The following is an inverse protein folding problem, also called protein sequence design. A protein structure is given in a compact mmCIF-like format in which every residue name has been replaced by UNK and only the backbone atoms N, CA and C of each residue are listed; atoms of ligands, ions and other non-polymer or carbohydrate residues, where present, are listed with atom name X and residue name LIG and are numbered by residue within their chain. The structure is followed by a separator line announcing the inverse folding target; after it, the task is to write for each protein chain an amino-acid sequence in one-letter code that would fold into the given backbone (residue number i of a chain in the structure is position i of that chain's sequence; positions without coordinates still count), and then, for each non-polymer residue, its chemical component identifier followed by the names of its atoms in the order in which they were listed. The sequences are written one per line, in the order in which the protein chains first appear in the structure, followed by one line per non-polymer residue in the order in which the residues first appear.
data_IF_924607340421
#
_entry.id   IF_924607340421
#
_cell.length_a   1.000
_cell.length_b   1.000
_cell.length_c   1.000
_cell.angle_alpha   90.00
_cell.angle_beta   90.00
_cell.angle_gamma   90.00
#
_symmetry.space_group_name_H-M   'P 1'
#
loop_
_entity.id
_entity.type
_entity.pdbx_description
1 polymer ?
#
# COMPACT_ATOMS: atom_id res chain seq x y z
N UNK A 1 -51.70 88.15 -2.06
CA UNK A 1 -50.13 87.42 -2.35
C UNK A 1 -49.86 87.72 -3.89
N UNK A 2 -49.04 88.28 -4.50
CA UNK A 2 -49.01 88.50 -6.33
C UNK A 2 -48.52 87.05 -6.60
N UNK A 3 -48.94 86.91 -7.50
CA UNK A 3 -49.24 85.68 -8.53
C UNK A 3 -47.00 85.63 -8.83
N UNK A 4 -45.86 86.43 -8.84
CA UNK A 4 -45.16 86.33 -8.64
C UNK A 4 -44.34 85.82 -7.06
N UNK A 5 -44.86 86.27 -6.21
CA UNK A 5 -44.33 85.72 -4.72
C UNK A 5 -44.65 83.73 -4.55
N UNK A 6 -45.62 83.64 -5.58
CA UNK A 6 -46.18 82.34 -5.23
C UNK A 6 -44.98 81.51 -6.32
N UNK A 7 -44.58 82.14 -7.08
CA UNK A 7 -43.75 81.63 -8.36
C UNK A 7 -42.23 81.39 -7.96
N UNK A 8 -42.12 82.67 -7.00
CA UNK A 8 -40.52 82.80 -6.13
C UNK A 8 -40.62 81.56 -5.19
N UNK A 9 -41.90 81.05 -4.46
CA UNK A 9 -41.58 80.50 -3.23
C UNK A 9 -41.37 78.50 -4.07
N UNK A 10 -42.11 78.40 -5.13
CA UNK A 10 -42.37 77.28 -5.44
C UNK A 10 -40.97 76.80 -5.86
N UNK A 11 -40.45 78.19 -6.95
CA UNK A 11 -38.76 78.12 -6.91
C UNK A 11 -38.09 77.59 -5.65
N UNK A 12 -37.93 78.31 -4.95
CA UNK A 12 -36.99 78.01 -4.21
C UNK A 12 -37.30 77.29 -3.13
N UNK A 13 -38.82 76.48 -2.96
CA UNK A 13 -38.94 74.80 -2.22
C UNK A 13 -38.56 74.00 -3.29
N UNK A 14 -38.57 74.14 -4.15
CA UNK A 14 -37.87 72.98 -5.31
C UNK A 14 -36.30 72.70 -5.44
N UNK A 15 -35.72 73.80 -5.47
CA UNK A 15 -34.04 74.51 -4.65
C UNK A 15 -33.64 73.66 -3.96
N UNK A 16 -34.20 74.26 -2.53
CA UNK A 16 -34.28 73.59 -1.80
C UNK A 16 -34.41 71.74 -1.81
N UNK A 17 -35.41 71.50 -2.17
CA UNK A 17 -35.69 69.49 -2.28
C UNK A 17 -34.43 68.94 -3.32
N UNK A 18 -34.23 69.64 -4.57
CA UNK A 18 -33.08 68.92 -5.38
C UNK A 18 -31.84 69.21 -4.65
N UNK A 19 -31.05 70.50 -3.69
CA UNK A 19 -30.38 70.44 -2.60
C UNK A 19 -30.37 68.83 -1.86
N UNK A 20 -31.17 69.16 -0.97
CA UNK A 20 -31.11 67.69 0.14
C UNK A 20 -31.11 66.20 -0.83
N UNK A 21 -31.76 66.32 -2.44
CA UNK A 21 -31.80 65.33 -3.14
C UNK A 21 -30.62 65.10 -3.44
N UNK A 22 -29.57 65.77 -4.20
CA UNK A 22 -27.80 65.73 -4.59
C UNK A 22 -27.48 65.21 -2.96
N UNK A 23 -27.48 65.89 -1.82
CA UNK A 23 -27.02 65.30 -0.74
C UNK A 23 -27.37 64.13 -0.35
N UNK A 24 -28.22 63.45 -0.49
CA UNK A 24 -28.60 62.16 -0.13
C UNK A 24 -28.20 61.74 -0.72
N UNK A 25 -28.35 61.54 -2.36
CA UNK A 25 -27.65 60.79 -3.42
C UNK A 25 -26.11 60.55 -3.55
N UNK A 26 -25.56 61.67 -2.87
CA UNK A 26 -24.06 61.76 -2.61
C UNK A 26 -23.38 60.93 -1.48
N UNK A 27 -24.68 61.08 -0.38
CA UNK A 27 -24.25 60.46 0.78
C UNK A 27 -23.72 59.19 0.48
N UNK A 28 -25.26 58.42 -0.35
CA UNK A 28 -25.76 56.67 -0.76
C UNK A 28 -24.98 56.34 -1.60
N UNK A 29 -24.24 57.13 -2.40
CA UNK A 29 -22.92 56.59 -3.48
C UNK A 29 -21.74 57.02 -2.73
N UNK A 30 -21.75 57.56 -2.39
CA UNK A 30 -20.15 57.57 -1.10
C UNK A 30 -20.39 56.23 -0.14
N UNK A 31 -21.36 56.19 0.47
CA UNK A 31 -22.01 54.69 1.31
C UNK A 31 -21.61 53.27 0.47
N UNK A 32 -21.93 53.29 -0.82
CA UNK A 32 -21.64 52.36 -1.95
C UNK A 32 -20.46 51.85 -2.03
N UNK A 33 -19.36 53.15 -2.24
CA UNK A 33 -18.30 53.11 -2.74
C UNK A 33 -17.49 52.36 -1.66
N UNK A 34 -17.81 53.25 -0.38
CA UNK A 34 -16.84 52.33 0.83
C UNK A 34 -17.53 51.11 0.86
N UNK A 35 -18.43 50.42 1.44
CA UNK A 35 -18.82 49.38 1.34
C UNK A 35 -18.22 48.48 -0.15
N UNK A 36 -18.03 48.85 -0.61
CA UNK A 36 -17.59 47.88 -2.40
C UNK A 36 -16.14 47.88 -1.93
N UNK A 37 -15.57 49.14 -1.50
CA UNK A 37 -13.88 48.94 -0.60
C UNK A 37 -13.25 48.06 0.23
N UNK A 38 -14.66 48.13 1.22
CA UNK A 38 -14.25 47.30 2.15
C UNK A 38 -14.22 46.01 1.98
N UNK A 39 -15.45 45.35 1.36
CA UNK A 39 -15.98 44.19 0.60
C UNK A 39 -14.29 43.62 0.15
N UNK A 40 -13.77 44.02 -0.82
CA UNK A 40 -12.85 44.00 -1.65
C UNK A 40 -11.44 44.22 -1.20
N UNK A 41 -11.71 44.93 -0.19
CA UNK A 41 -10.21 44.32 0.85
C UNK A 41 -10.67 42.88 2.22
N UNK A 42 -11.54 42.84 2.82
CA UNK A 42 -11.62 42.00 2.79
C UNK A 42 -11.96 40.65 2.09
N UNK A 43 -11.96 40.41 0.97
CA UNK A 43 -11.89 39.65 -0.23
C UNK A 43 -10.38 39.32 -0.31
N UNK A 44 -9.91 40.61 -0.59
CA UNK A 44 -7.69 40.34 -0.84
C UNK A 44 -7.47 40.09 0.13
N UNK A 45 -7.86 40.18 1.42
CA UNK A 45 -6.90 39.46 2.71
C UNK A 45 -7.53 38.29 3.21
N UNK A 46 -8.60 37.81 2.66
CA UNK A 46 -9.37 36.04 2.88
C UNK A 46 -8.46 35.21 1.65
N UNK A 47 -7.78 35.98 0.34
CA UNK A 47 -7.14 35.02 -1.42
C UNK A 47 -6.12 35.25 -0.52
N UNK A 48 -5.14 36.14 0.16
CA UNK A 48 -3.63 36.64 0.61
C UNK A 48 -3.57 35.89 1.59
N UNK A 49 -4.62 35.12 2.80
CA UNK A 49 -4.21 34.30 3.45
C UNK A 49 -4.18 33.06 2.99
N UNK A 50 -5.56 32.44 2.08
CA UNK A 50 -5.43 31.28 1.82
C UNK A 50 -4.54 30.70 1.14
N UNK A 51 -3.90 31.95 -0.07
CA UNK A 51 -2.63 32.16 -1.07
C UNK A 51 -1.69 31.03 -0.28
N UNK A 52 -1.57 31.80 1.19
CA UNK A 52 -0.40 31.86 2.34
C UNK A 52 -0.74 30.38 2.82
N UNK A 53 -1.21 29.87 3.34
CA UNK A 53 -2.05 28.45 3.80
C UNK A 53 -1.70 27.24 2.54
N UNK A 54 -2.19 27.55 1.95
CA UNK A 54 -2.05 26.67 0.53
C UNK A 54 -0.46 26.67 0.00
N UNK A 55 0.62 27.70 0.23
CA UNK A 55 1.81 27.45 0.05
C UNK A 55 2.81 26.36 1.40
N UNK A 56 2.32 27.10 2.65
CA UNK A 56 2.39 26.64 3.49
C UNK A 56 2.13 25.00 3.75
N UNK A 57 1.33 24.78 3.41
CA UNK A 57 0.76 22.75 3.13
C UNK A 57 1.50 22.19 2.17
N UNK A 58 1.76 22.96 0.79
CA UNK A 58 2.23 22.22 0.14
C UNK A 58 4.00 22.25 0.18
N UNK A 59 4.34 23.19 0.97
CA UNK A 59 5.93 22.73 1.22
C UNK A 59 6.07 21.75 2.11
N UNK A 60 5.68 21.40 2.99
CA UNK A 60 5.03 20.65 4.21
C UNK A 60 4.93 19.24 3.34
N UNK A 61 4.16 19.43 2.43
CA UNK A 61 3.60 18.14 1.84
C UNK A 61 4.42 17.80 0.91
N UNK A 62 5.43 18.49 0.21
CA UNK A 62 6.30 17.90 -0.52
C UNK A 62 7.53 17.32 0.47
N UNK A 63 7.84 17.73 1.85
CA UNK A 63 9.08 17.49 2.54
C UNK A 63 8.23 15.81 2.95
N UNK A 64 6.99 15.69 3.46
CA UNK A 64 6.92 14.58 4.16
C UNK A 64 6.77 13.54 2.59
N UNK A 65 6.28 14.09 1.63
CA UNK A 65 6.43 13.14 0.52
C UNK A 65 7.59 12.70 0.50
N UNK A 66 8.53 13.33 0.48
CA UNK A 66 10.13 13.19 0.17
C UNK A 66 10.52 12.46 0.85
N UNK A 67 10.24 12.33 2.62
CA UNK A 67 10.85 11.25 3.35
C UNK A 67 9.80 9.83 3.26
N UNK A 68 8.71 10.21 2.70
CA UNK A 68 7.88 8.76 2.77
C UNK A 68 8.55 7.76 1.90
N UNK A 69 9.01 8.59 0.37
CA UNK A 69 9.66 8.13 -0.81
C UNK A 69 11.00 7.44 -0.36
N UNK A 70 11.86 8.21 0.38
CA UNK A 70 12.87 7.74 0.73
C UNK A 70 12.67 6.28 2.26
N UNK A 71 11.58 6.21 3.05
CA UNK A 71 11.60 5.57 3.82
C UNK A 71 10.83 4.20 2.88
N UNK A 72 9.97 4.06 1.90
CA UNK A 72 9.40 3.41 1.37
C UNK A 72 11.06 2.59 0.34
N UNK A 73 11.87 3.17 -0.56
CA UNK A 73 12.70 3.30 -0.64
C UNK A 73 13.58 2.00 -0.12
N UNK A 74 13.81 2.51 1.21
CA UNK A 74 14.94 1.44 2.08
C UNK A 74 13.92 0.16 2.65
N UNK A 75 12.87 0.49 3.21
CA UNK A 75 12.21 -0.38 3.02
C UNK A 75 12.26 -1.65 2.01
N UNK A 76 12.01 -1.30 0.94
CA UNK A 76 11.93 -2.46 -0.33
C UNK A 76 13.05 -3.15 -0.52
N UNK A 77 14.45 -2.36 -0.56
CA UNK A 77 15.22 -2.43 -0.58
C UNK A 77 15.86 -3.86 0.61
N UNK A 78 15.25 -3.18 2.09
CA UNK A 78 15.39 -4.67 3.46
C UNK A 78 14.52 -5.29 2.81
N UNK A 79 13.56 -5.23 1.67
CA UNK A 79 12.46 -6.86 2.05
C UNK A 79 13.53 -7.27 0.75
N UNK A 80 13.94 -7.02 0.03
CA UNK A 80 14.64 -7.47 -1.73
C UNK A 80 15.98 -8.26 -0.92
N UNK A 81 16.36 -7.94 0.29
CA UNK A 81 17.78 -8.26 1.11
C UNK A 81 17.24 -9.69 1.86
N UNK A 82 16.47 -9.39 2.42
CA UNK A 82 15.47 -10.83 3.64
C UNK A 82 15.04 -12.15 1.91
N UNK A 83 14.26 -11.23 1.16
CA UNK A 83 13.74 -12.72 -0.24
C UNK A 83 14.83 -13.08 -0.76
N UNK A 84 16.51 -12.39 -1.05
CA UNK A 84 17.80 -12.91 -1.34
C UNK A 84 18.06 -14.40 -0.66
N UNK A 85 17.98 -14.28 1.15
CA UNK A 85 18.59 -15.05 1.77
C UNK A 85 17.98 -16.11 1.72
N UNK A 86 16.75 -16.21 1.58
CA UNK A 86 15.04 -16.83 1.80
C UNK A 86 15.95 -18.30 0.24
N UNK A 87 15.76 -17.21 -0.80
CA UNK A 87 15.62 -17.90 -2.10
C UNK A 87 17.50 -18.89 -2.01
N UNK A 88 18.15 -17.76 -1.35
CA UNK A 88 19.72 -18.94 -1.14
C UNK A 88 19.79 -19.87 -0.40
N UNK A 89 18.86 -19.86 0.67
CA UNK A 89 18.60 -21.11 1.75
C UNK A 89 17.98 -22.11 1.06
N UNK A 90 16.59 -22.26 0.46
CA UNK A 90 16.05 -22.66 -0.55
C UNK A 90 16.90 -23.85 -1.62
N UNK A 91 17.63 -22.72 -2.34
CA UNK A 91 19.06 -23.14 -3.42
C UNK A 91 19.66 -24.04 -2.34
N UNK A 92 20.45 -23.70 -1.57
CA UNK A 92 21.50 -24.58 -0.66
C UNK A 92 20.94 -25.86 -0.07
N UNK A 93 19.08 -25.85 0.23
CA UNK A 93 18.37 -26.95 0.86
C UNK A 93 18.49 -27.50 -0.27
N UNK A 94 17.70 -27.48 -1.32
CA UNK A 94 17.75 -28.24 -2.79
C UNK A 94 18.87 -29.16 -2.92
N UNK A 95 20.09 -28.37 -3.19
CA UNK A 95 21.40 -28.71 -3.85
C UNK A 95 22.28 -30.00 -2.51
N UNK A 96 21.86 -29.35 -1.38
CA UNK A 96 22.70 -30.25 0.18
C UNK A 96 22.09 -31.77 -0.32
N UNK A 97 23.63 -32.05 0.14
CA UNK A 97 23.66 -33.77 0.52
C UNK A 97 22.33 -34.35 1.25
N UNK A 98 21.84 -33.59 2.24
CA UNK A 98 21.31 -34.54 2.99
C UNK A 98 19.86 -33.93 3.08
N UNK A 99 19.12 -33.71 1.65
CA UNK A 99 17.75 -33.30 1.03
C UNK A 99 16.68 -34.54 1.27
N UNK A 100 17.64 -35.74 0.26
CA UNK A 100 16.59 -36.95 0.69
C UNK A 100 16.19 -37.59 1.37
N UNK A 101 17.21 -37.48 2.68
CA UNK A 101 16.63 -37.90 4.08
C UNK A 101 15.87 -37.18 4.74
N UNK A 102 16.05 -36.08 4.92
CA UNK A 102 14.88 -34.65 5.38
C UNK A 102 14.00 -35.07 4.78
N UNK A 103 13.70 -34.84 3.21
CA UNK A 103 12.03 -35.49 2.75
C UNK A 103 11.74 -36.23 3.23
N UNK A 104 12.67 -37.92 3.01
CA UNK A 104 12.20 -38.87 3.77
C UNK A 104 11.61 -38.71 4.86
N UNK A 105 12.20 -38.10 6.43
CA UNK A 105 11.03 -37.60 7.44
C UNK A 105 10.03 -36.67 7.45
N UNK A 106 9.93 -35.98 6.57
CA UNK A 106 9.06 -35.15 6.22
C UNK A 106 7.87 -35.85 5.75
N UNK A 107 7.75 -36.90 4.88
CA UNK A 107 7.25 -37.45 4.00
C UNK A 107 6.62 -38.58 5.62
N UNK A 108 7.48 -39.55 6.26
CA UNK A 108 7.14 -40.53 7.07
C UNK A 108 5.83 -39.88 8.17
N UNK A 109 6.18 -38.42 8.52
CA UNK A 109 5.53 -37.51 9.04
C UNK A 109 4.36 -37.11 8.68
N UNK A 110 4.05 -37.17 7.53
CA UNK A 110 2.88 -36.92 6.60
C UNK A 110 1.79 -37.92 5.88
N UNK A 111 2.24 -38.89 6.30
CA UNK A 111 1.74 -40.62 5.45
C UNK A 111 0.65 -40.49 6.45
N UNK A 112 -0.62 -41.00 6.21
CA UNK A 112 -1.64 -40.78 6.85
C UNK A 112 -2.17 -42.73 6.29
N UNK A 113 -2.24 -43.30 5.53
CA UNK A 113 -2.65 -44.27 5.00
C UNK A 113 -1.83 -45.23 4.16
N UNK A 114 -0.53 -44.76 3.76
CA UNK A 114 1.07 -45.60 3.44
C UNK A 114 0.44 -46.06 2.31
N UNK A 115 -0.29 -45.42 1.85
CA UNK A 115 -1.03 -46.17 0.69
C UNK A 115 -0.52 -44.53 -0.90
N UNK A 116 -0.25 -43.70 -0.23
CA UNK A 116 -0.71 -42.21 -1.18
C UNK A 116 0.68 -42.57 -2.75
N UNK A 117 0.02 -41.81 -3.70
CA UNK A 117 0.74 -41.65 -4.63
C UNK A 117 1.63 -40.26 -4.20
N UNK A 118 2.94 -40.27 -4.56
CA UNK A 118 3.94 -39.03 -4.19
C UNK A 118 4.09 -38.58 -5.84
N UNK A 119 3.66 -37.28 -5.61
CA UNK A 119 4.17 -36.52 -7.24
C UNK A 119 5.30 -35.33 -6.61
N UNK A 120 6.93 -35.67 -7.52
CA UNK A 120 7.86 -34.91 -7.79
C UNK A 120 7.98 -33.82 -8.77
N UNK A 121 8.55 -32.92 -8.26
CA UNK A 121 8.99 -32.13 -9.44
C UNK A 121 9.48 -32.92 -10.77
N UNK A 122 9.54 -31.81 -11.83
CA UNK A 122 10.12 -32.45 -13.61
C UNK A 122 11.26 -32.61 -13.65
N UNK A 123 11.95 -31.92 -12.80
CA UNK A 123 13.09 -31.61 -12.59
C UNK A 123 14.02 -32.32 -11.44
N UNK A 124 13.06 -33.05 -10.70
CA UNK A 124 13.93 -33.73 -9.46
C UNK A 124 14.69 -35.41 -9.76
N UNK A 125 15.75 -35.71 -9.42
CA UNK A 125 16.82 -36.89 -9.57
C UNK A 125 16.57 -37.53 -8.60
N UNK A 126 16.75 -36.68 -7.37
CA UNK A 126 17.30 -37.19 -6.17
C UNK A 126 15.90 -37.71 -5.29
N UNK A 127 14.94 -37.31 -5.68
CA UNK A 127 14.11 -38.23 -4.59
C UNK A 127 13.30 -39.23 -6.31
N UNK A 128 14.41 -40.44 -6.33
CA UNK A 128 14.39 -41.71 -7.00
C UNK A 128 13.36 -43.10 -6.68
N UNK A 129 13.55 -43.91 -7.26
CA UNK A 129 12.77 -45.00 -6.83
C UNK A 129 13.62 -45.63 -5.78
N UNK A 130 14.98 -45.67 -5.17
CA UNK A 130 15.69 -46.28 -4.31
C UNK A 130 15.35 -45.11 -3.00
N UNK A 131 15.23 -43.41 -2.76
CA UNK A 131 14.50 -43.30 -2.16
C UNK A 131 13.25 -43.71 -1.92
N UNK A 132 12.40 -43.70 -2.78
CA UNK A 132 10.78 -44.11 -2.51
C UNK A 132 11.02 -45.53 -1.24
N UNK A 133 11.51 -46.40 -1.93
CA UNK A 133 11.59 -47.56 -1.45
C UNK A 133 12.55 -47.71 0.47
N UNK A 134 13.30 -46.64 0.47
CA UNK A 134 13.51 -46.75 1.74
C UNK A 134 12.76 -45.67 2.38
N UNK A 135 12.01 -45.09 1.99
CA UNK A 135 10.31 -44.11 2.73
C UNK A 135 9.55 -45.35 2.80
N UNK A 136 9.30 -46.12 2.03
CA UNK A 136 8.33 -47.24 2.15
C UNK A 136 8.62 -48.45 2.93
N UNK A 137 9.96 -48.91 3.16
CA UNK A 137 10.22 -49.47 4.03
C UNK A 137 10.44 -49.08 5.31
N UNK A 138 10.67 -47.64 5.35
CA UNK A 138 11.01 -47.06 7.21
C UNK A 138 9.15 -46.97 7.88
N UNK A 139 8.22 -46.91 6.83
CA UNK A 139 6.40 -46.92 6.79
C UNK A 139 5.67 -47.93 6.82
N UNK A 140 6.79 -48.81 7.00
CA UNK A 140 5.80 -50.25 6.24
C UNK A 140 4.71 -49.83 5.10
N UNK A 141 5.30 -49.38 4.12
CA UNK A 141 4.38 -48.79 3.12
C UNK A 141 4.10 -49.04 1.88
N UNK A 142 2.64 -48.76 1.24
CA UNK A 142 3.13 -49.56 -0.57
C UNK A 142 2.82 -47.99 -1.45
N UNK A 143 3.23 -46.64 -1.20
CA UNK A 143 3.91 -45.62 -1.74
C UNK A 143 4.32 -45.23 -3.30
N UNK A 144 3.68 -45.00 -3.74
CA UNK A 144 4.14 -45.02 -5.39
C UNK A 144 4.06 -43.76 -6.04
N UNK A 145 5.37 -43.39 -7.24
CA UNK A 145 5.21 -41.96 -8.08
C UNK A 145 4.10 -41.61 -8.99
N UNK A 146 3.44 -40.97 -8.70
CA UNK A 146 2.82 -40.55 -10.11
C UNK A 146 3.31 -40.58 -11.04
N UNK A 147 2.31 -40.41 -11.81
CA UNK A 147 3.15 -40.51 -13.74
C UNK A 147 2.68 -39.33 -14.00
N UNK A 148 2.55 -38.12 -13.35
CA UNK A 148 2.14 -36.71 -13.96
C UNK A 148 3.46 -35.65 -12.60
N UNK A 149 3.73 -34.88 -13.43
CA UNK A 149 5.05 -34.55 -12.83
C UNK A 149 4.07 -32.76 -12.19
N UNK A 150 4.65 -32.01 -10.82
CA UNK A 150 4.12 -31.12 -10.43
C UNK A 150 5.16 -30.16 -11.29
N UNK A 151 4.58 -28.90 -10.78
CA UNK A 151 5.39 -27.63 -11.10
C UNK A 151 5.90 -26.52 -10.30
N UNK A 152 6.86 -27.48 -9.44
CA UNK A 152 7.68 -26.81 -8.71
C UNK A 152 8.88 -27.57 -8.85
N UNK A 153 10.44 -26.85 -8.21
CA UNK A 153 11.10 -26.92 -8.30
C UNK A 153 11.93 -28.17 -7.09
N UNK A 154 11.18 -28.62 -6.08
CA UNK A 154 11.63 -29.49 -5.20
C UNK A 154 10.34 -29.34 -3.74
N UNK A 155 10.93 -30.60 -3.37
CA UNK A 155 9.72 -31.49 -2.39
C UNK A 155 8.79 -32.18 -3.14
N UNK A 156 7.72 -32.65 -2.25
CA UNK A 156 6.82 -33.63 -2.68
C UNK A 156 5.04 -33.37 -2.47
N UNK A 157 4.26 -33.40 -3.21
CA UNK A 157 2.91 -33.52 -2.97
C UNK A 157 2.51 -35.17 -2.73
N UNK A 158 2.41 -35.09 -1.31
CA UNK A 158 1.46 -36.47 -1.43
C UNK A 158 0.03 -36.37 -1.72
N UNK A 159 -0.47 -37.05 -2.48
CA UNK A 159 -1.89 -37.35 -3.00
C UNK A 159 -2.53 -38.45 -2.81
N UNK A 160 -3.98 -38.61 -1.65
CA UNK A 160 -4.71 -39.65 -1.86
C UNK A 160 -6.40 -39.14 -2.04
N UNK A 161 -6.87 -40.32 -3.26
CA UNK A 161 -8.42 -40.19 -3.57
C UNK A 161 -8.42 -38.09 -4.18
N UNK A 162 -9.08 -37.63 -2.96
CA UNK A 162 -9.08 -36.52 -2.75
C UNK A 162 -8.58 -35.72 -2.08
N UNK A 163 -7.56 -35.68 -1.28
CA UNK A 163 -6.77 -34.83 -0.56
C UNK A 163 -5.38 -34.84 -1.21
N UNK A 164 -4.95 -33.61 -0.49
CA UNK A 164 -3.39 -33.82 -0.96
C UNK A 164 -2.57 -33.28 0.58
N UNK A 165 -1.62 -33.40 0.64
CA UNK A 165 -0.53 -32.62 1.75
C UNK A 165 0.82 -32.15 0.67
N UNK A 166 0.61 -30.70 1.19
CA UNK A 166 1.69 -30.28 0.07
C UNK A 166 2.82 -29.79 1.16
N UNK A 167 4.27 -30.86 0.48
CA UNK A 167 5.68 -30.69 1.32
C UNK A 167 6.76 -30.04 -0.09
N UNK A 168 6.18 -29.35 -0.56
CA UNK A 168 7.05 -28.37 -1.65
C UNK A 168 7.94 -28.02 -0.83
N UNK A 169 9.31 -27.21 -1.26
CA UNK A 169 10.05 -26.69 -0.65
C UNK A 169 9.67 -25.10 -0.76
N UNK A 170 8.82 -24.94 -1.27
CA UNK A 170 8.38 -23.14 -1.33
C UNK A 170 7.52 -23.57 -0.44
N UNK A 171 6.96 -24.29 0.14
CA UNK A 171 5.49 -23.94 1.43
C UNK A 171 6.38 -24.54 2.75
N UNK A 172 7.31 -25.40 2.17
CA UNK A 172 8.40 -25.05 3.12
C UNK A 172 9.02 -24.18 4.22
N UNK A 173 9.28 -23.19 3.26
CA UNK A 173 10.47 -22.31 3.10
C UNK A 173 9.65 -21.09 3.65
N UNK A 174 7.94 -21.20 3.02
CA UNK A 174 7.10 -20.15 3.69
C UNK A 174 6.85 -20.28 4.95
N UNK A 175 6.68 -21.30 5.56
CA UNK A 175 6.05 -21.67 6.79
C UNK A 175 7.38 -21.38 7.51
N UNK A 176 8.79 -21.30 7.53
CA UNK A 176 9.83 -21.30 7.94
C UNK A 176 10.14 -19.99 7.95
N UNK A 177 9.86 -19.41 7.01
CA UNK A 177 9.77 -17.63 7.14
C UNK A 177 8.57 -16.89 7.66
N UNK A 178 7.33 -17.39 7.95
CA UNK A 178 6.79 -16.90 8.80
C UNK A 178 7.58 -17.09 10.40
N UNK A 179 8.01 -17.64 10.93
CA UNK A 179 9.02 -18.18 12.18
C UNK A 179 10.11 -17.63 12.37
N UNK A 180 10.93 -16.84 11.27
CA UNK A 180 11.96 -16.57 11.14
C UNK A 180 12.22 -15.48 10.83
N UNK A 181 11.46 -14.65 9.94
CA UNK A 181 11.72 -13.61 9.49
C UNK A 181 11.77 -12.44 10.41
N UNK A 182 11.22 -12.44 11.69
CA UNK A 182 11.62 -11.06 12.67
C UNK A 182 13.32 -11.11 12.77
N UNK A 183 13.49 -12.42 13.70
CA UNK A 183 14.76 -12.57 13.85
C UNK A 183 16.14 -12.34 12.82
N UNK A 184 15.45 -12.86 11.90
CA UNK A 184 16.60 -13.40 10.39
C UNK A 184 16.71 -10.99 10.17
N UNK A 185 15.54 -10.55 10.06
CA UNK A 185 15.73 -9.19 9.98
C UNK A 185 16.45 -8.55 10.95
N UNK A 186 16.18 -9.12 12.35
CA UNK A 186 16.88 -7.94 13.36
C UNK A 186 18.63 -8.21 13.34
N UNK A 187 18.96 -9.80 12.94
CA UNK A 187 20.28 -9.75 12.31
C UNK A 187 20.93 -9.25 11.24
N UNK A 188 20.04 -9.14 10.06
CA UNK A 188 20.61 -8.38 9.01
C UNK A 188 20.78 -7.12 8.92
N UNK A 189 19.85 -5.83 9.64
CA UNK A 189 19.46 -4.87 9.97
C UNK A 189 19.85 -4.37 11.07
N UNK A 190 20.56 -5.10 11.80
CA UNK A 190 20.94 -4.27 13.45
C UNK A 190 20.82 -2.91 13.46
N UNK A 191 20.57 -2.27 14.52
CA UNK A 191 20.76 -0.37 14.36
C UNK A 191 22.07 -0.59 15.17
#
# INVERSE_FOLDING_TARGET
MSLEDIRKKIIADAEKKRAKLLEITQQDADKIIQAGKENARIYKEEHERNIQNIAENLERGLVIDARRTVANKILEQKRFRINQVYTKAKDEFLSSADYPEIMEKLVLQSVETKKETIIVGKNEKRLDAQWLESVNQSCSGQLTFSKESGDFEGGVLLKEEDSFVNITADILFALIREKTEKPVADLLFVR
#
